data_IF_739242979360
#
_entry.id   IF_739242979360
#
_cell.length_a   1.000
_cell.length_b   1.000
_cell.length_c   1.000
_cell.angle_alpha   90.00
_cell.angle_beta   90.00
_cell.angle_gamma   90.00
#
_symmetry.space_group_name_H-M   'P 1'
#
loop_
_entity.id
_entity.type
_entity.pdbx_description
1 polymer ?
#
# COMPACT_ATOMS: atom_id res chain seq x y z
N UNK A 1 -43.25 -25.60 -11.38
CA UNK A 1 -42.86 -25.36 -10.84
C UNK A 1 -41.12 -25.65 -11.04
N UNK A 2 -40.30 -24.87 -11.57
CA UNK A 2 -38.83 -24.22 -11.46
C UNK A 2 -38.22 -24.48 -10.53
N UNK A 3 -37.43 -25.05 -9.19
CA UNK A 3 -36.82 -24.49 -8.36
C UNK A 3 -35.52 -24.16 -8.99
N UNK A 4 -35.86 -22.46 -8.73
CA UNK A 4 -34.37 -22.00 -8.93
C UNK A 4 -33.64 -22.62 -8.05
N UNK A 5 -32.29 -23.02 -9.04
CA UNK A 5 -31.30 -23.69 -8.14
C UNK A 5 -30.47 -21.56 -7.27
N UNK A 6 -30.05 -22.00 -6.09
CA UNK A 6 -29.51 -21.09 -5.56
C UNK A 6 -28.07 -20.89 -5.28
N UNK A 7 -27.62 -19.68 -6.10
CA UNK A 7 -26.37 -19.86 -6.40
C UNK A 7 -25.48 -19.83 -4.59
N UNK A 8 -24.98 -21.06 -4.54
CA UNK A 8 -23.94 -21.56 -3.72
C UNK A 8 -23.00 -19.52 -3.61
N UNK A 9 -23.15 -19.25 -2.66
CA UNK A 9 -21.93 -17.64 -2.46
C UNK A 9 -21.01 -18.33 -2.45
N UNK A 10 -19.80 -18.30 -3.42
CA UNK A 10 -18.58 -18.63 -3.24
C UNK A 10 -18.25 -18.09 -1.90
N UNK A 11 -17.36 -19.33 -0.76
CA UNK A 11 -17.19 -18.50 0.19
C UNK A 11 -15.83 -17.63 0.03
N UNK A 12 -15.65 -16.64 0.50
CA UNK A 12 -14.24 -15.50 0.20
C UNK A 12 -13.45 -15.87 1.29
N UNK A 13 -12.70 -15.59 0.07
CA UNK A 13 -10.92 -15.90 1.20
C UNK A 13 -10.93 -14.65 2.41
N UNK A 14 -10.44 -15.27 3.80
CA UNK A 14 -10.52 -14.12 4.52
C UNK A 14 -9.36 -13.22 4.37
N UNK A 15 -9.30 -11.80 4.83
CA UNK A 15 -8.27 -11.24 4.55
C UNK A 15 -7.12 -11.22 5.62
N UNK A 16 -6.03 -10.72 5.07
CA UNK A 16 -4.84 -10.90 6.28
C UNK A 16 -4.24 -9.57 6.25
N UNK A 17 -4.72 -8.66 7.37
CA UNK A 17 -3.43 -7.60 7.57
C UNK A 17 -1.96 -7.77 6.85
N UNK A 18 -1.72 -6.43 6.43
CA UNK A 18 -0.47 -6.19 5.27
C UNK A 18 0.61 -6.58 6.28
N UNK A 19 1.08 -6.74 8.11
CA UNK A 19 1.85 -6.60 8.95
C UNK A 19 2.18 -8.07 8.83
N UNK A 20 0.50 -9.12 8.92
CA UNK A 20 0.45 -10.45 8.81
C UNK A 20 1.38 -11.25 7.04
N UNK A 21 0.70 -10.62 6.78
CA UNK A 21 1.38 -10.72 5.25
C UNK A 21 2.65 -10.59 5.00
N UNK A 22 2.80 -9.57 5.42
CA UNK A 22 4.62 -9.50 5.64
C UNK A 22 5.46 -10.35 6.35
N UNK A 23 5.03 -10.83 7.61
CA UNK A 23 6.18 -11.87 8.25
C UNK A 23 5.87 -13.40 7.90
N UNK A 24 4.18 -13.59 7.09
CA UNK A 24 4.38 -14.73 6.28
C UNK A 24 4.96 -14.94 5.27
N UNK A 25 4.77 -14.20 4.34
CA UNK A 25 6.05 -14.15 2.64
C UNK A 25 7.40 -14.17 3.16
N UNK A 26 8.32 -13.06 3.93
CA UNK A 26 8.92 -12.74 4.28
C UNK A 26 9.48 -14.14 4.94
N UNK A 27 8.54 -14.90 5.80
CA UNK A 27 9.61 -16.13 6.38
C UNK A 27 9.61 -17.21 5.05
N UNK A 28 8.95 -17.79 4.25
CA UNK A 28 8.56 -18.13 3.06
C UNK A 28 9.87 -18.11 2.27
N UNK A 29 10.33 -16.94 2.21
CA UNK A 29 11.28 -16.18 1.59
C UNK A 29 12.38 -15.91 1.92
N UNK A 30 12.85 -16.24 3.50
CA UNK A 30 13.77 -16.25 4.29
C UNK A 30 15.54 -16.32 3.56
N UNK A 31 15.52 -17.20 2.99
CA UNK A 31 16.76 -18.19 2.32
C UNK A 31 17.10 -16.76 1.22
N UNK A 32 16.42 -15.82 0.50
CA UNK A 32 16.67 -15.39 -0.34
C UNK A 32 16.74 -13.93 0.12
N UNK A 33 15.84 -13.56 0.69
CA UNK A 33 15.40 -12.26 1.16
C UNK A 33 16.30 -11.55 2.66
N UNK A 34 17.00 -12.67 3.51
CA UNK A 34 18.16 -12.37 4.51
C UNK A 34 19.43 -12.64 4.12
N UNK A 35 20.25 -12.02 4.52
CA UNK A 35 21.52 -12.45 4.60
C UNK A 35 21.92 -13.26 5.91
N UNK A 36 21.27 -12.59 6.45
CA UNK A 36 21.43 -13.64 8.13
C UNK A 36 20.76 -14.77 8.26
N UNK A 37 21.93 -15.48 9.18
CA UNK A 37 21.03 -16.86 9.81
C UNK A 37 21.71 -17.10 11.12
N UNK A 38 20.76 -17.51 11.84
CA UNK A 38 19.22 -17.51 11.65
C UNK A 38 18.96 -15.70 11.56
N UNK A 39 17.46 -15.96 11.50
CA UNK A 39 16.66 -14.58 11.63
C UNK A 39 16.32 -14.21 12.46
N UNK A 40 15.91 -13.05 13.25
CA UNK A 40 15.08 -12.05 14.57
C UNK A 40 13.72 -12.23 14.32
N UNK A 41 13.37 -11.96 14.98
CA UNK A 41 11.62 -11.59 15.13
C UNK A 41 11.41 -10.08 14.54
N UNK A 42 12.79 -8.95 15.00
CA UNK A 42 12.64 -7.57 14.03
C UNK A 42 13.09 -8.26 12.78
N UNK A 43 12.99 -8.93 12.14
CA UNK A 43 13.52 -9.36 11.23
C UNK A 43 12.21 -9.62 10.38
N UNK A 44 11.38 -10.09 10.82
CA UNK A 44 9.71 -10.45 10.86
C UNK A 44 8.53 -9.38 10.56
N UNK A 45 9.18 -8.68 11.42
CA UNK A 45 8.10 -7.23 12.53
C UNK A 45 7.82 -6.58 11.21
N UNK A 46 6.54 -5.70 10.98
CA UNK A 46 6.42 -4.69 10.08
C UNK A 46 6.54 -3.67 11.02
N UNK A 47 6.24 -2.29 10.48
CA UNK A 47 6.48 -1.04 10.89
C UNK A 47 5.29 -0.19 11.89
N UNK A 48 4.53 -1.42 12.18
CA UNK A 48 3.31 -0.37 12.54
C UNK A 48 2.73 -1.81 13.80
N UNK A 49 3.59 -2.65 14.51
CA UNK A 49 3.58 -3.39 15.34
C UNK A 49 3.19 -2.32 16.53
N UNK A 50 2.43 -2.53 17.58
CA UNK A 50 2.90 -1.88 19.17
C UNK A 50 3.96 -2.64 19.83
N UNK A 51 4.60 -3.95 19.67
CA UNK A 51 5.48 -4.71 20.04
C UNK A 51 5.80 -5.89 19.12
N UNK A 52 7.16 -6.58 19.67
CA UNK A 52 7.35 -7.31 19.24
C UNK A 52 6.97 -8.91 19.54
N UNK A 53 6.35 -8.31 20.85
CA UNK A 53 5.51 -9.72 21.37
C UNK A 53 4.47 -9.81 20.86
N UNK A 54 3.78 -8.83 20.53
CA UNK A 54 2.22 -9.01 19.69
C UNK A 54 3.10 -9.63 18.56
N UNK A 55 3.77 -8.89 17.83
CA UNK A 55 4.37 -9.73 16.30
C UNK A 55 4.20 -11.42 16.65
N UNK A 56 4.74 -12.04 17.65
CA UNK A 56 5.06 -13.11 17.71
C UNK A 56 3.30 -13.61 18.19
N UNK A 57 2.77 -13.18 18.86
CA UNK A 57 1.32 -13.56 19.56
C UNK A 57 0.72 -13.91 18.28
N UNK A 58 0.33 -13.11 16.92
CA UNK A 58 -0.49 -13.00 16.01
C UNK A 58 0.16 -13.68 15.09
N UNK A 59 1.54 -13.88 14.74
CA UNK A 59 1.94 -14.95 13.84
C UNK A 59 1.99 -16.46 14.28
N UNK A 60 2.20 -16.58 15.33
CA UNK A 60 2.26 -17.72 16.10
C UNK A 60 0.13 -18.67 15.74
N UNK A 61 -0.15 -17.79 15.95
CA UNK A 61 -1.62 -18.00 16.20
C UNK A 61 -2.12 -18.24 14.27
N UNK A 62 -2.07 -17.29 13.60
CA UNK A 62 -2.06 -17.61 12.37
C UNK A 62 -1.18 -19.17 11.80
N UNK A 63 0.32 -19.04 12.25
CA UNK A 63 0.58 -20.04 12.04
C UNK A 63 0.12 -21.84 12.02
N UNK A 64 -0.33 -21.91 13.76
CA UNK A 64 -1.24 -22.58 14.19
C UNK A 64 -2.67 -22.97 13.28
N UNK A 65 -3.23 -21.98 12.92
CA UNK A 65 -4.58 -21.77 11.98
C UNK A 65 -4.31 -22.67 10.62
N UNK A 66 -3.12 -22.66 10.73
CA UNK A 66 -2.51 -22.94 9.00
C UNK A 66 -1.97 -24.09 9.23
N UNK A 67 -1.52 -25.28 10.77
CA UNK A 67 -1.10 -26.44 10.66
C UNK A 67 0.45 -25.87 10.22
N UNK A 68 1.05 -24.84 10.43
CA UNK A 68 2.23 -24.74 10.42
C UNK A 68 3.44 -24.62 11.41
N UNK A 69 3.81 -25.82 11.54
CA UNK A 69 5.09 -26.44 12.40
C UNK A 69 6.18 -25.69 11.92
N UNK A 70 7.04 -25.32 12.73
CA UNK A 70 8.65 -23.99 12.75
C UNK A 70 9.21 -25.53 13.00
N UNK A 71 9.92 -26.36 12.29
CA UNK A 71 11.18 -27.06 12.15
C UNK A 71 12.41 -26.35 12.69
N UNK A 72 12.44 -26.35 13.44
CA UNK A 72 14.73 -25.73 13.76
C UNK A 72 14.59 -24.51 14.28
N UNK A 73 13.29 -23.93 15.27
CA UNK A 73 13.12 -22.91 16.15
C UNK A 73 14.50 -23.33 17.06
N UNK A 74 15.07 -22.10 17.22
CA UNK A 74 15.71 -21.97 18.61
C UNK A 74 15.14 -20.87 19.53
N UNK A 75 15.87 -20.80 20.90
CA UNK A 75 15.62 -19.85 21.81
C UNK A 75 17.22 -19.86 22.36
N UNK A 76 17.57 -18.40 22.21
CA UNK A 76 19.08 -18.20 22.70
C UNK A 76 19.20 -17.57 24.35
N UNK A 77 18.91 -18.66 25.16
CA UNK A 77 18.72 -18.45 26.69
C UNK A 77 19.43 -18.07 26.96
N UNK A 78 21.08 -18.50 26.50
CA UNK A 78 22.09 -17.97 27.01
C UNK A 78 22.59 -16.34 27.30
N UNK A 79 22.10 -15.57 26.01
CA UNK A 79 21.44 -14.15 25.51
C UNK A 79 20.80 -13.64 26.31
N UNK A 80 19.71 -14.33 26.46
CA UNK A 80 18.51 -13.71 27.67
C UNK A 80 19.01 -13.64 29.38
N UNK A 81 19.41 -14.61 29.65
CA UNK A 81 19.95 -14.90 30.72
C UNK A 81 21.30 -13.62 31.36
N UNK A 82 21.86 -13.67 30.02
CA UNK A 82 22.81 -12.24 30.39
C UNK A 82 21.97 -11.25 30.77
N UNK A 83 21.39 -10.72 30.31
CA UNK A 83 20.16 -9.83 29.97
C UNK A 83 19.25 -9.51 31.25
N UNK A 84 18.59 -10.61 31.57
CA UNK A 84 17.69 -10.48 32.26
C UNK A 84 18.25 -11.29 33.89
N UNK A 85 18.56 -10.40 35.15
CA UNK A 85 19.10 -11.13 36.07
C UNK A 85 18.11 -12.63 36.44
N UNK A 86 19.03 -13.63 36.52
CA UNK A 86 18.38 -15.19 36.36
C UNK A 86 17.43 -15.21 37.58
N UNK A 87 17.72 -14.29 38.75
CA UNK A 87 17.15 -14.48 40.13
C UNK A 87 15.62 -14.05 39.89
N UNK A 88 15.45 -13.12 39.11
CA UNK A 88 14.21 -12.30 39.03
C UNK A 88 12.92 -13.11 37.90
N UNK A 89 13.79 -13.71 37.66
CA UNK A 89 13.13 -14.67 36.03
C UNK A 89 12.12 -15.35 36.79
N UNK A 90 12.56 -16.34 37.14
CA UNK A 90 12.50 -17.78 38.49
C UNK A 90 11.15 -16.84 39.57
N UNK A 91 11.54 -16.15 40.15
CA UNK A 91 10.32 -15.95 41.54
C UNK A 91 9.12 -14.94 40.44
N UNK A 92 9.52 -14.28 39.43
CA UNK A 92 7.77 -13.58 38.66
C UNK A 92 6.95 -14.16 37.56
N UNK A 93 7.91 -15.67 37.40
CA UNK A 93 7.18 -16.79 36.60
C UNK A 93 6.10 -17.57 37.82
N UNK A 94 6.90 -18.03 38.63
CA UNK A 94 6.16 -18.74 39.66
C UNK A 94 4.88 -18.04 40.21
N UNK A 95 4.68 -16.78 40.30
CA UNK A 95 3.35 -15.96 41.14
C UNK A 95 2.59 -16.11 40.48
N UNK A 96 2.22 -15.98 38.95
CA UNK A 96 1.20 -15.28 38.25
C UNK A 96 1.32 -15.51 37.06
N UNK A 97 1.37 -17.26 36.25
CA UNK A 97 1.16 -18.06 35.08
C UNK A 97 0.44 -19.12 35.21
N UNK A 98 -0.43 -19.34 34.90
CA UNK A 98 -0.65 -21.08 34.82
C UNK A 98 0.56 -22.05 34.80
N UNK A 99 -0.10 -23.49 35.55
CA UNK A 99 1.17 -24.01 35.36
C UNK A 99 1.61 -25.24 34.03
N UNK A 100 0.36 -24.78 32.92
CA UNK A 100 0.93 -24.82 31.64
C UNK A 100 1.92 -24.08 30.94
N UNK A 101 1.87 -22.95 31.03
CA UNK A 101 2.77 -21.78 30.93
C UNK A 101 4.10 -21.91 31.16
N UNK A 102 4.03 -22.33 32.67
CA UNK A 102 5.34 -22.34 33.94
C UNK A 102 5.89 -23.72 33.12
N UNK A 103 5.46 -24.52 32.51
CA UNK A 103 6.26 -25.65 31.73
C UNK A 103 6.92 -25.31 30.22
N UNK A 104 6.19 -24.77 29.38
CA UNK A 104 6.48 -23.95 28.37
C UNK A 104 7.58 -23.56 28.79
N UNK A 105 7.96 -22.23 29.90
CA UNK A 105 9.61 -21.28 29.89
C UNK A 105 10.49 -22.79 30.55
N UNK A 106 10.13 -23.26 31.22
CA UNK A 106 10.57 -24.64 31.88
C UNK A 106 11.67 -25.48 30.32
N UNK A 107 10.57 -25.68 29.17
CA UNK A 107 10.82 -26.34 28.52
C UNK A 107 11.96 -25.74 27.63
N UNK A 108 11.48 -24.15 27.53
CA UNK A 108 12.35 -23.19 26.62
C UNK A 108 13.81 -22.97 27.25
N UNK A 109 13.75 -22.92 28.73
CA UNK A 109 15.09 -23.04 29.60
C UNK A 109 16.49 -23.73 28.66
N UNK A 110 15.45 -24.95 28.31
CA UNK A 110 16.44 -26.51 27.96
C UNK A 110 16.66 -26.25 26.99
N UNK A 111 16.03 -25.57 25.70
CA UNK A 111 15.86 -25.57 24.38
C UNK A 111 15.00 -26.90 24.32
N UNK A 112 14.30 -27.22 24.78
CA UNK A 112 13.36 -28.60 24.50
C UNK A 112 12.09 -28.19 24.43
N UNK A 113 11.50 -27.11 23.71
CA UNK A 113 10.50 -26.82 23.92
C UNK A 113 9.62 -27.08 22.78
N UNK A 114 8.44 -27.78 22.71
CA UNK A 114 8.02 -27.69 21.65
C UNK A 114 7.01 -26.56 20.96
N UNK A 115 6.51 -26.85 19.44
CA UNK A 115 5.97 -25.03 18.68
C UNK A 115 4.29 -25.21 19.51
N UNK A 116 3.76 -25.58 20.14
CA UNK A 116 2.76 -25.54 21.05
C UNK A 116 2.95 -24.43 22.33
N UNK A 117 4.78 -24.79 23.10
CA UNK A 117 5.34 -24.21 24.28
C UNK A 117 5.30 -22.72 23.11
N UNK A 118 5.94 -22.88 21.99
CA UNK A 118 6.27 -21.40 21.55
C UNK A 118 4.84 -20.54 21.78
N UNK A 119 3.52 -21.00 20.65
CA UNK A 119 2.21 -20.59 21.12
C UNK A 119 1.86 -20.09 22.07
N UNK A 120 2.04 -20.59 23.01
CA UNK A 120 1.92 -20.87 24.61
C UNK A 120 2.84 -19.20 25.12
N UNK A 121 3.88 -19.18 24.84
CA UNK A 121 5.56 -18.46 25.01
C UNK A 121 4.67 -17.20 24.72
N UNK A 122 4.06 -16.98 23.36
CA UNK A 122 3.93 -15.60 22.37
C UNK A 122 2.63 -14.98 22.84
N UNK A 123 1.91 -15.16 23.84
CA UNK A 123 0.77 -14.33 24.57
C UNK A 123 1.64 -13.79 26.24
N UNK A 124 2.53 -14.04 26.50
CA UNK A 124 3.83 -13.69 27.78
C UNK A 124 4.70 -12.83 26.62
N UNK A 125 4.86 -13.14 25.72
CA UNK A 125 6.78 -12.32 25.29
C UNK A 125 6.51 -11.37 25.65
N UNK A 126 5.86 -10.04 25.38
CA UNK A 126 5.90 -8.82 26.14
C UNK A 126 6.12 -8.39 27.05
N UNK A 127 5.57 -9.24 28.28
CA UNK A 127 5.61 -8.88 29.42
C UNK A 127 7.12 -9.51 29.81
N UNK A 128 7.78 -10.19 29.29
CA UNK A 128 8.99 -10.64 29.62
C UNK A 128 9.61 -10.66 28.81
N UNK A 129 9.97 -10.26 27.49
CA UNK A 129 10.75 -9.63 26.73
C UNK A 129 11.38 -11.07 25.87
N UNK A 130 10.73 -12.07 25.56
CA UNK A 130 11.28 -13.10 24.94
C UNK A 130 11.19 -13.21 23.71
N UNK A 131 10.62 -12.21 22.94
CA UNK A 131 10.60 -12.22 21.13
C UNK A 131 11.97 -12.26 20.89
N UNK A 132 12.58 -11.05 21.40
CA UNK A 132 13.98 -10.88 20.41
C UNK A 132 15.30 -11.73 20.18
N UNK A 133 14.67 -12.97 21.49
CA UNK A 133 15.72 -13.79 21.65
C UNK A 133 14.96 -15.47 21.01
N UNK A 134 14.06 -15.64 20.20
CA UNK A 134 13.75 -16.78 19.57
C UNK A 134 14.29 -16.27 17.78
N UNK A 135 15.03 -17.40 17.25
CA UNK A 135 15.65 -17.48 16.32
C UNK A 135 15.37 -19.06 15.43
N UNK A 136 14.86 -17.88 13.56
CA UNK A 136 14.46 -18.70 13.13
C UNK A 136 14.93 -19.46 12.06
N UNK A 137 15.13 -20.95 11.62
CA UNK A 137 15.67 -21.17 10.35
C UNK A 137 15.22 -20.33 9.22
N UNK A 138 16.16 -20.08 8.53
CA UNK A 138 16.34 -19.60 7.14
C UNK A 138 15.74 -20.27 5.98
N UNK A 139 16.05 -21.95 6.01
CA UNK A 139 15.58 -22.71 5.15
C UNK A 139 14.96 -23.57 5.65
N UNK A 140 13.46 -23.32 5.22
CA UNK A 140 12.19 -24.66 6.06
C UNK A 140 12.21 -25.67 4.99
N UNK A 141 11.85 -26.86 6.12
CA UNK A 141 11.37 -27.88 5.51
C UNK A 141 10.61 -27.84 4.77
N UNK A 142 11.18 -29.33 3.88
CA UNK A 142 10.07 -28.95 2.75
C UNK A 142 8.21 -28.84 3.00
N UNK A 143 7.80 -29.74 3.80
CA UNK A 143 6.74 -29.74 4.33
C UNK A 143 5.86 -28.76 4.79
N UNK A 144 6.95 -27.69 5.78
CA UNK A 144 6.67 -26.45 6.03
C UNK A 144 6.73 -25.61 4.93
N UNK A 145 7.67 -25.54 3.88
CA UNK A 145 7.50 -24.79 2.63
C UNK A 145 6.54 -25.27 2.10
N UNK A 146 5.93 -26.17 1.38
CA UNK A 146 5.14 -26.58 0.67
C UNK A 146 3.57 -26.11 1.21
N UNK A 147 3.46 -25.90 2.53
CA UNK A 147 2.55 -25.82 2.91
C UNK A 147 2.20 -23.89 3.33
N UNK A 148 2.90 -23.40 3.00
CA UNK A 148 2.88 -22.23 3.08
C UNK A 148 3.51 -21.61 2.11
N UNK A 149 3.69 -22.01 0.58
CA UNK A 149 3.76 -21.58 -0.47
C UNK A 149 2.97 -21.41 -0.88
N UNK A 150 1.82 -23.10 -0.53
CA UNK A 150 0.54 -23.01 -0.95
C UNK A 150 -0.47 -22.27 -0.51
N UNK A 151 -0.61 -21.93 0.99
CA UNK A 151 -1.19 -20.53 1.38
C UNK A 151 -1.07 -19.52 0.36
N UNK A 152 0.19 -18.86 0.62
CA UNK A 152 0.09 -17.72 0.08
C UNK A 152 0.46 -17.58 -1.83
N UNK A 153 -0.04 -19.10 -2.27
CA UNK A 153 -0.49 -18.66 -3.43
C UNK A 153 -1.86 -18.65 -3.82
N UNK A 154 -2.94 -19.31 -2.74
CA UNK A 154 -3.73 -19.55 -2.78
C UNK A 154 -4.27 -18.13 -2.56
N UNK A 155 -3.96 -17.30 -1.62
CA UNK A 155 -4.38 -16.15 -0.79
C UNK A 155 -4.14 -14.81 -1.97
N UNK A 156 -2.45 -15.18 -2.46
CA UNK A 156 -2.07 -14.25 -3.66
C UNK A 156 -3.44 -13.97 -4.78
N UNK A 157 -3.28 -15.46 -5.31
CA UNK A 157 -4.96 -15.72 -6.00
C UNK A 157 -6.50 -15.02 -5.99
N UNK A 158 -6.26 -14.85 -4.65
CA UNK A 158 -7.96 -14.53 -4.21
C UNK A 158 -7.67 -13.08 -4.08
N UNK A 159 -6.88 -12.54 -3.96
CA UNK A 159 -6.66 -10.81 -3.58
C UNK A 159 -6.11 -10.19 -5.01
N UNK A 160 -5.54 -11.10 -6.03
CA UNK A 160 -5.62 -10.94 -7.30
C UNK A 160 -6.62 -10.21 -8.35
N UNK A 161 -8.01 -11.81 -7.68
CA UNK A 161 -9.51 -11.78 -8.06
C UNK A 161 -10.13 -11.02 -7.73
N UNK A 162 -10.14 -9.86 -6.32
CA UNK A 162 -10.85 -9.28 -6.15
C UNK A 162 -11.82 -9.98 -4.93
N UNK A 163 -11.36 -11.04 -4.61
CA UNK A 163 -12.41 -12.18 -3.98
C UNK A 163 -12.12 -12.53 -2.25
N UNK A 164 -10.73 -11.41 -2.30
CA UNK A 164 -11.07 -11.08 -0.75
C UNK A 164 -12.20 -10.83 0.34
N UNK A 165 -12.35 -11.59 1.20
CA UNK A 165 -13.25 -10.86 2.39
C UNK A 165 -13.03 -10.35 3.11
N UNK A 166 -12.98 -8.67 2.86
CA UNK A 166 -12.46 -7.37 3.57
C UNK A 166 -14.08 -6.48 4.71
N UNK A 167 -13.47 -6.68 5.96
CA UNK A 167 -14.81 -5.60 7.05
C UNK A 167 -14.39 -4.41 6.34
N UNK A 168 -13.97 -3.75 5.62
CA UNK A 168 -14.00 -2.55 5.02
C UNK A 168 -14.17 -2.06 3.36
N UNK A 169 -15.49 -1.50 3.40
CA UNK A 169 -16.33 -1.21 2.61
C UNK A 169 -14.98 -0.52 1.24
N UNK A 170 -13.50 0.15 1.32
CA UNK A 170 -13.19 0.96 0.74
C UNK A 170 -11.33 0.70 0.43
N UNK A 171 -11.73 -1.34 -0.15
CA UNK A 171 -10.33 -0.90 -0.65
C UNK A 171 -10.10 -1.25 -2.22
N UNK A 172 -9.48 -0.36 -2.63
CA UNK A 172 -8.89 -0.62 -4.32
C UNK A 172 -8.54 -1.80 -4.82
N UNK A 173 -9.86 -2.25 -6.25
CA UNK A 173 -9.48 -3.11 -6.75
C UNK A 173 -7.74 -3.76 -7.13
N UNK A 174 -7.70 -4.81 -7.27
CA UNK A 174 -6.14 -5.36 -7.63
C UNK A 174 -5.48 -4.50 -8.73
N UNK A 175 -6.05 -4.05 -10.31
CA UNK A 175 -5.60 -3.92 -11.27
C UNK A 175 -5.27 -2.14 -11.22
N UNK A 176 -6.23 -1.45 -10.06
CA UNK A 176 -5.84 -0.12 -9.84
C UNK A 176 -4.66 -0.08 -8.84
N UNK A 177 -4.25 -1.11 -8.05
CA UNK A 177 -3.16 -1.04 -7.49
C UNK A 177 -1.71 -1.37 -8.12
N UNK A 178 -2.24 -2.40 -8.98
CA UNK A 178 -0.93 -2.80 -9.70
C UNK A 178 -0.76 -1.31 -10.79
N UNK A 179 -2.00 -0.96 -11.96
CA UNK A 179 -1.47 0.33 -12.84
C UNK A 179 -0.73 1.63 -12.21
N UNK A 180 -1.00 1.09 -10.84
CA UNK A 180 -0.18 2.73 -9.43
C UNK A 180 0.95 2.59 -9.78
N UNK A 181 1.47 0.98 -8.92
CA UNK A 181 2.55 0.79 -8.39
C UNK A 181 3.32 0.42 -9.59
N UNK A 182 3.18 -0.55 -10.29
CA UNK A 182 3.83 -0.52 -11.83
C UNK A 182 4.16 1.13 -12.46
N UNK A 183 3.07 2.36 -12.47
CA UNK A 183 3.85 3.39 -13.36
C UNK A 183 5.10 4.20 -12.34
N UNK A 184 4.83 4.51 -10.99
CA UNK A 184 5.79 4.54 -10.17
C UNK A 184 7.19 3.87 -10.49
N UNK A 185 6.78 2.52 -10.56
CA UNK A 185 8.38 1.82 -10.51
C UNK A 185 8.79 2.23 -12.28
N UNK A 186 8.17 2.52 -13.02
CA UNK A 186 8.20 2.81 -14.38
C UNK A 186 9.10 4.23 -14.57
N UNK A 187 8.95 4.84 -13.30
CA UNK A 187 9.56 6.49 -13.30
C UNK A 187 10.57 6.54 -12.70
N UNK A 188 10.69 5.73 -11.60
CA UNK A 188 12.04 5.64 -10.95
C UNK A 188 12.82 4.97 -11.55
N UNK A 189 12.67 4.08 -12.46
CA UNK A 189 13.37 2.87 -13.43
C UNK A 189 14.51 4.30 -14.16
N UNK A 190 13.57 4.99 -14.92
CA UNK A 190 14.72 6.22 -15.47
C UNK A 190 15.28 7.16 -15.04
N UNK A 191 15.26 7.23 -13.99
CA UNK A 191 16.28 7.96 -13.09
C UNK A 191 17.39 7.27 -12.30
N UNK A 192 17.53 5.69 -11.86
CA UNK A 192 17.67 4.92 -11.37
C UNK A 192 18.17 3.59 -11.75
N UNK A 193 17.85 3.24 -13.38
CA UNK A 193 17.97 2.04 -13.64
C UNK A 193 16.93 0.96 -13.65
N UNK A 194 16.75 -0.18 -13.43
CA UNK A 194 16.20 -1.70 -13.67
C UNK A 194 16.32 -2.12 -12.20
N UNK A 195 17.37 -1.42 -11.15
CA UNK A 195 17.39 -1.86 -9.89
C UNK A 195 17.41 -0.96 -8.58
N UNK A 196 16.57 -0.81 -7.93
CA UNK A 196 16.62 0.39 -6.71
C UNK A 196 15.76 0.08 -5.81
N UNK A 197 16.11 0.70 -4.58
CA UNK A 197 15.32 0.90 -3.57
C UNK A 197 13.65 1.51 -3.41
N UNK A 198 12.34 0.87 -3.18
CA UNK A 198 11.56 1.54 -3.41
C UNK A 198 10.76 1.46 -1.86
N UNK A 199 10.52 2.73 -1.20
CA UNK A 199 10.02 2.78 0.15
C UNK A 199 8.50 2.95 -0.02
N UNK A 200 7.89 2.33 0.85
CA UNK A 200 6.34 2.60 1.07
C UNK A 200 6.14 3.94 1.94
N UNK A 201 5.49 5.08 1.38
CA UNK A 201 5.07 6.32 1.81
C UNK A 201 4.97 6.15 3.18
N UNK A 202 5.48 6.43 4.20
CA UNK A 202 4.64 5.97 5.78
C UNK A 202 3.49 7.39 5.78
N UNK A 203 2.39 7.56 6.48
CA UNK A 203 1.60 8.30 6.64
C UNK A 203 2.53 9.57 7.15
N UNK A 204 4.13 9.77 7.75
CA UNK A 204 3.92 10.44 8.77
C UNK A 204 5.79 11.12 8.22
N UNK A 205 6.43 11.08 6.83
CA UNK A 205 8.04 11.40 6.49
C UNK A 205 7.47 12.97 6.24
N UNK A 206 8.51 13.84 6.54
CA UNK A 206 8.69 14.91 6.29
C UNK A 206 9.90 15.17 5.09
N UNK A 207 9.94 14.10 4.65
CA UNK A 207 11.04 14.45 3.42
C UNK A 207 10.66 14.74 2.20
N UNK A 208 11.56 15.32 1.62
CA UNK A 208 11.28 16.33 0.05
C UNK A 208 11.38 15.80 -1.24
N UNK A 209 11.38 14.27 -1.47
CA UNK A 209 11.28 13.19 -1.77
C UNK A 209 10.24 12.52 -2.64
N UNK A 210 9.47 12.62 -3.73
CA UNK A 210 8.07 12.25 -3.91
C UNK A 210 7.92 10.62 -4.37
N UNK A 211 7.96 9.93 -3.59
CA UNK A 211 7.84 8.25 -4.10
C UNK A 211 6.04 8.28 -3.52
N UNK A 212 5.55 9.02 -4.00
CA UNK A 212 3.92 8.41 -3.32
C UNK A 212 3.19 7.63 -3.91
N UNK A 213 3.88 6.49 -3.13
CA UNK A 213 3.37 5.27 -3.86
C UNK A 213 1.98 4.98 -3.23
N UNK A 214 1.64 5.24 -1.61
CA UNK A 214 0.35 5.04 -1.69
C UNK A 214 0.09 5.73 0.01
N UNK A 215 -0.09 7.25 -0.14
CA UNK A 215 -0.16 7.96 1.01
C UNK A 215 -1.77 7.82 0.98
N UNK A 216 -2.41 7.49 0.24
CA UNK A 216 -3.88 7.17 0.63
C UNK A 216 -4.02 5.59 1.47
N UNK A 217 -5.51 6.64 2.99
CA UNK A 217 -5.37 4.87 3.72
C UNK A 217 -5.83 4.00 3.07
N UNK A 218 -5.89 3.35 1.70
CA UNK A 218 -6.85 2.40 1.24
C UNK A 218 -5.88 1.34 0.07
N UNK A 219 -4.71 1.53 0.27
CA UNK A 219 -3.80 1.01 -0.78
C UNK A 219 -3.02 -0.16 -0.02
N UNK A 220 -2.94 -1.62 -0.72
CA UNK A 220 -2.84 -2.69 0.42
C UNK A 220 -0.97 -2.91 -0.54
N UNK A 221 0.20 -2.14 0.30
CA UNK A 221 1.43 -2.26 -0.41
C UNK A 221 2.51 -3.37 -0.78
N UNK A 222 1.98 -4.15 0.45
CA UNK A 222 2.55 -5.80 0.69
C UNK A 222 2.12 -6.48 -0.09
N UNK A 223 0.62 -6.66 -0.08
CA UNK A 223 -0.54 -7.39 -1.12
C UNK A 223 0.09 -6.96 -2.38
N UNK A 224 -0.16 -5.88 -2.90
CA UNK A 224 0.20 -5.56 -4.33
C UNK A 224 1.72 -5.92 -4.93
N UNK A 225 2.70 -5.79 -4.23
CA UNK A 225 4.27 -6.05 -4.13
C UNK A 225 4.36 -7.63 -4.78
N UNK A 226 3.87 -8.84 -3.47
CA UNK A 226 4.09 -9.76 -3.67
C UNK A 226 3.02 -10.37 -4.99
N UNK A 227 2.12 -10.01 -5.37
CA UNK A 227 1.01 -10.29 -6.30
C UNK A 227 1.89 -9.77 -7.43
N UNK A 228 2.59 -8.61 -7.68
CA UNK A 228 3.51 -8.60 -8.44
C UNK A 228 4.40 -9.03 -9.06
N UNK A 229 5.21 -9.49 -7.88
CA UNK A 229 6.10 -10.50 -8.09
C UNK A 229 5.89 -11.58 -8.55
N UNK A 230 5.21 -12.06 -8.13
CA UNK A 230 4.37 -13.42 -8.63
C UNK A 230 3.87 -12.88 -9.98
N UNK A 231 3.48 -12.22 -10.60
CA UNK A 231 2.77 -12.34 -12.23
C UNK A 231 4.37 -11.31 -12.61
N UNK A 232 5.72 -12.22 -12.10
CA UNK A 232 6.96 -11.80 -13.03
C UNK A 232 6.80 -9.92 -13.05
N UNK A 233 6.69 -9.34 -12.82
CA UNK A 233 6.88 -8.21 -13.24
C UNK A 233 8.26 -7.44 -12.69
N UNK A 234 8.39 -7.85 -11.53
CA UNK A 234 9.54 -7.46 -10.70
C UNK A 234 10.65 -9.24 -9.95
N UNK A 235 11.56 -8.82 -9.81
CA UNK A 235 12.27 -9.78 -8.61
C UNK A 235 12.14 -8.97 -7.42
N UNK A 236 11.83 -9.69 -5.79
CA UNK A 236 12.47 -8.54 -4.74
C UNK A 236 13.81 -9.12 -4.24
N UNK A 237 14.40 -8.51 -3.75
CA UNK A 237 15.68 -8.89 -3.46
C UNK A 237 15.99 -9.09 -2.74
N UNK A 238 15.55 -7.80 -1.79
CA UNK A 238 15.39 -7.65 0.07
C UNK A 238 14.35 -6.94 0.17
N UNK A 239 14.26 -6.88 1.60
CA UNK A 239 13.16 -6.56 2.24
C UNK A 239 12.89 -6.14 3.64
N UNK A 240 13.38 -4.84 4.40
CA UNK A 240 13.71 -4.40 5.48
C UNK A 240 12.58 -3.18 6.34
N UNK A 241 12.41 -3.07 6.99
CA UNK A 241 11.87 -1.80 7.92
C UNK A 241 13.19 -1.08 8.57
N UNK A 242 13.75 -1.44 9.12
CA UNK A 242 15.20 -0.97 9.86
C UNK A 242 16.09 -0.57 9.54
N UNK A 243 16.99 0.38 9.15
CA UNK A 243 18.28 0.39 8.12
C UNK A 243 19.36 1.02 8.98
N UNK A 244 19.53 0.16 9.26
CA UNK A 244 20.86 0.17 10.15
C UNK A 244 22.21 0.78 10.12
N UNK A 245 22.10 1.16 8.80
CA UNK A 245 23.17 2.19 8.10
C UNK A 245 22.66 3.53 8.78
N UNK A 246 21.18 4.01 9.07
CA UNK A 246 20.72 5.41 9.64
C UNK A 246 21.26 5.36 11.07
N UNK A 247 21.69 6.61 11.49
CA UNK A 247 21.11 6.64 12.71
C UNK A 247 20.00 6.95 13.28
N UNK A 248 19.90 6.47 14.50
CA UNK A 248 18.36 5.93 15.15
C UNK A 248 17.65 6.90 14.81
N UNK A 249 17.79 8.54 15.16
CA UNK A 249 17.11 9.56 15.04
C UNK A 249 16.48 10.04 13.60
N UNK A 250 17.06 9.36 12.90
CA UNK A 250 16.34 9.82 11.09
C UNK A 250 16.24 8.43 10.69
N UNK A 251 16.00 7.69 11.43
CA UNK A 251 15.18 6.05 11.51
C UNK A 251 13.92 6.61 10.82
N UNK A 252 13.47 5.76 9.72
CA UNK A 252 11.88 5.41 9.45
C UNK A 252 11.27 4.51 9.55
N UNK A 253 10.36 3.95 10.13
CA UNK A 253 9.77 2.69 10.26
C UNK A 253 8.77 2.77 8.98
N UNK A 254 9.55 2.23 8.04
CA UNK A 254 8.45 1.82 6.68
C UNK A 254 8.88 0.95 5.72
N UNK A 255 8.82 -0.07 5.04
CA UNK A 255 8.84 -0.86 4.22
C UNK A 255 10.03 -0.27 3.47
N UNK A 256 10.76 -0.65 2.98
CA UNK A 256 11.86 -0.79 2.09
C UNK A 256 12.07 -1.84 1.30
N UNK A 257 12.10 -1.87 0.33
CA UNK A 257 11.76 -2.78 -1.26
C UNK A 257 13.04 -3.18 -2.27
N UNK A 258 14.13 -3.64 -1.78
CA UNK A 258 14.99 -3.67 -3.22
C UNK A 258 14.13 -4.61 -4.20
N UNK A 259 14.30 -4.02 -5.36
CA UNK A 259 13.29 -4.96 -6.47
C UNK A 259 14.43 -4.47 -7.97
N UNK A 260 14.43 -5.54 -8.69
CA UNK A 260 14.89 -5.98 -9.81
C UNK A 260 13.66 -5.78 -11.06
N UNK A 261 13.37 -4.60 -11.94
CA UNK A 261 12.09 -4.59 -12.70
C UNK A 261 12.70 -5.51 -14.03
N UNK A 262 11.48 -6.80 -14.14
CA UNK A 262 11.69 -7.54 -15.65
C UNK A 262 11.00 -6.90 -16.64
N UNK A 263 11.75 -7.46 -17.83
CA UNK A 263 11.18 -7.18 -19.08
C UNK A 263 9.82 -6.94 -19.73
N UNK A 264 8.79 -7.59 -18.54
CA UNK A 264 7.52 -7.28 -18.25
C UNK A 264 6.78 -6.28 -18.34
N UNK A 265 7.40 -5.99 -16.92
CA UNK A 265 7.00 -4.28 -16.29
C UNK A 265 7.60 -3.32 -17.67
N UNK A 266 8.34 -3.37 -17.80
CA UNK A 266 8.59 -2.45 -19.54
C UNK A 266 7.66 -2.52 -20.08
N UNK A 267 7.98 -3.56 -20.93
CA UNK A 267 6.95 -3.99 -22.12
C UNK A 267 5.44 -4.04 -21.99
N UNK A 268 4.94 -4.51 -20.63
CA UNK A 268 3.90 -3.80 -20.72
C UNK A 268 2.76 -2.30 -21.08
N UNK A 269 3.85 -1.52 -21.39
CA UNK A 269 3.43 -0.48 -22.79
C UNK A 269 2.54 -0.73 -23.78
N UNK A 270 2.88 -2.32 -24.28
CA UNK A 270 1.59 -2.74 -25.50
C UNK A 270 0.47 -2.86 -25.03
N UNK A 271 -0.23 -3.13 -24.20
CA UNK A 271 -1.92 -3.28 -24.18
C UNK A 271 -1.73 -1.22 -24.87
N UNK A 272 -2.40 -0.84 -25.38
CA UNK A 272 -2.94 0.35 -25.45
C UNK A 272 -4.12 0.01 -24.69
N UNK A 273 -4.05 0.74 -23.27
CA UNK A 273 -4.81 1.61 -22.75
C UNK A 273 -4.84 2.56 -23.06
N UNK A 274 -6.63 2.78 -24.27
CA UNK A 274 -6.19 3.78 -25.31
C UNK A 274 -5.16 4.96 -24.83
N UNK A 275 -4.63 5.36 -25.48
CA UNK A 275 -3.98 6.57 -25.66
C UNK A 275 -4.77 7.42 -26.09
N UNK A 276 -6.01 7.67 -25.42
CA UNK A 276 -6.64 9.32 -25.70
C UNK A 276 -5.64 10.18 -25.89
N UNK A 277 -5.98 10.21 -27.75
CA UNK A 277 -4.97 11.69 -28.24
C UNK A 277 -5.56 12.87 -26.99
N UNK A 278 -4.34 13.41 -26.69
CA UNK A 278 -4.23 14.25 -25.15
C UNK A 278 -5.69 15.63 -25.46
N UNK A 279 -6.10 16.00 -26.85
CA UNK A 279 -6.90 16.86 -27.05
C UNK A 279 -8.19 16.66 -26.89
N UNK A 280 -8.86 17.51 -26.12
CA UNK A 280 -10.51 17.72 -26.17
C UNK A 280 -10.50 18.30 -27.41
N UNK A 281 -11.40 17.53 -28.34
CA UNK A 281 -11.83 17.88 -29.78
C UNK A 281 -13.37 18.80 -29.97
N UNK A 282 -13.94 18.46 -28.53
CA UNK A 282 -15.41 19.97 -28.62
C UNK A 282 -15.63 19.81 -27.59
N UNK A 283 -16.14 20.90 -26.73
CA UNK A 283 -16.81 20.82 -25.47
C UNK A 283 -18.26 21.03 -25.44
N UNK A 284 -19.45 20.46 -24.95
CA UNK A 284 -20.62 20.28 -25.39
C UNK A 284 -21.40 21.64 -24.20
N UNK A 285 -21.85 22.97 -24.48
CA UNK A 285 -22.20 23.79 -23.60
C UNK A 285 -23.60 23.13 -23.34
N UNK A 286 -24.47 22.12 -24.15
CA UNK A 286 -25.98 22.24 -23.79
C UNK A 286 -25.97 20.51 -22.67
N UNK A 287 -25.22 20.34 -23.00
CA UNK A 287 -24.59 18.57 -22.14
C UNK A 287 -23.82 18.09 -21.16
N UNK A 288 -22.85 19.72 -21.31
CA UNK A 288 -21.49 19.98 -19.92
C UNK A 288 -20.73 18.72 -20.06
N UNK A 289 -20.37 18.28 -21.43
CA UNK A 289 -19.64 17.26 -21.96
C UNK A 289 -18.56 17.96 -22.41
N UNK A 290 -17.16 17.16 -21.90
CA UNK A 290 -16.24 17.58 -22.62
C UNK A 290 -15.78 16.05 -23.48
N UNK A 291 -15.45 16.22 -24.88
CA UNK A 291 -15.24 14.99 -25.78
C UNK A 291 -13.54 15.09 -25.94
N UNK A 292 -13.44 13.67 -25.91
CA UNK A 292 -11.63 13.92 -26.11
C UNK A 292 -11.73 12.65 -27.53
N UNK A 293 -11.84 12.29 -28.77
CA UNK A 293 -12.34 11.65 -29.51
C UNK A 293 -13.25 10.75 -29.37
N UNK A 294 -13.09 9.67 -28.58
CA UNK A 294 -13.56 8.49 -28.52
C UNK A 294 -14.24 8.43 -27.14
N UNK A 295 -13.70 9.55 -26.23
CA UNK A 295 -14.65 9.46 -24.89
C UNK A 295 -15.15 10.74 -24.85
N UNK A 296 -15.89 10.69 -24.09
CA UNK A 296 -17.12 11.92 -23.43
C UNK A 296 -16.46 12.05 -21.53
N UNK A 297 -16.30 12.58 -21.00
CA UNK A 297 -16.48 13.45 -19.95
C UNK A 297 -17.26 14.05 -19.80
N UNK A 298 -18.15 13.95 -18.52
CA UNK A 298 -19.54 14.50 -17.98
C UNK A 298 -18.94 15.33 -16.82
N UNK A 299 -18.76 16.93 -16.82
CA UNK A 299 -17.84 18.19 -16.07
C UNK A 299 -18.91 18.10 -14.99
N UNK A 300 -20.58 17.91 -15.30
CA UNK A 300 -20.90 18.49 -14.26
C UNK A 300 -22.76 17.73 -14.65
N UNK A 301 -23.22 16.95 -13.47
CA UNK A 301 -24.77 16.43 -13.99
C UNK A 301 -25.64 17.87 -13.81
N UNK A 302 -25.74 18.73 -13.39
CA UNK A 302 -26.24 19.90 -13.44
C UNK A 302 -25.82 20.93 -14.22
N UNK A 303 -26.35 21.76 -15.46
CA UNK A 303 -26.07 22.92 -15.79
C UNK A 303 -25.61 24.17 -15.15
N UNK A 304 -26.33 24.20 -14.04
CA UNK A 304 -26.25 25.17 -12.79
C UNK A 304 -24.87 25.13 -11.88
N UNK A 305 -23.75 24.94 -12.50
CA UNK A 305 -22.04 24.56 -11.87
C UNK A 305 -21.21 25.13 -12.07
N UNK A 306 -20.15 25.84 -11.08
CA UNK A 306 -18.87 26.82 -11.68
C UNK A 306 -18.26 26.15 -12.60
N UNK A 307 -18.17 24.92 -12.67
CA UNK A 307 -17.00 24.24 -13.51
C UNK A 307 -17.81 23.73 -14.68
N UNK A 308 -18.91 23.99 -14.99
CA UNK A 308 -19.32 24.46 -16.15
C UNK A 308 -19.66 25.82 -16.95
N UNK A 309 -19.76 26.66 -16.00
CA UNK A 309 -19.83 28.03 -16.46
C UNK A 309 -18.49 28.62 -16.84
N UNK A 310 -17.87 27.99 -16.31
CA UNK A 310 -15.98 28.01 -16.27
C UNK A 310 -15.80 27.60 -17.55
N UNK A 311 -15.62 26.04 -17.93
CA UNK A 311 -15.31 25.48 -19.14
C UNK A 311 -16.18 26.36 -20.44
N UNK A 312 -17.30 26.84 -20.18
CA UNK A 312 -17.78 27.61 -21.24
C UNK A 312 -17.52 29.00 -21.73
N UNK A 313 -16.97 29.52 -20.89
CA UNK A 313 -16.39 30.83 -20.94
C UNK A 313 -14.94 30.86 -21.92
N UNK A 314 -13.54 29.65 -20.92
CA UNK A 314 -12.65 29.56 -21.60
C UNK A 314 -12.90 28.62 -22.92
N UNK A 315 -13.83 27.49 -23.51
CA UNK A 315 -13.77 27.53 -24.74
C UNK A 315 -14.02 28.39 -25.64
N UNK A 316 -14.56 29.72 -25.48
CA UNK A 316 -15.28 30.79 -27.12
C UNK A 316 -13.65 31.17 -27.41
N UNK A 317 -12.68 31.24 -26.74
CA UNK A 317 -11.33 31.22 -27.02
C UNK A 317 -10.38 30.30 -26.74
N UNK A 318 -10.39 29.43 -26.94
CA UNK A 318 -9.32 28.34 -26.45
C UNK A 318 -8.13 28.36 -26.47
N UNK A 319 -7.27 29.28 -26.94
CA UNK A 319 -5.66 29.88 -27.19
C UNK A 319 -5.60 31.00 -26.43
N UNK A 320 -6.69 31.85 -25.71
CA UNK A 320 -6.56 32.91 -24.91
C UNK A 320 -6.23 32.69 -23.97
N UNK A 321 -5.67 33.68 -22.96
CA UNK A 321 -5.08 33.99 -21.60
C UNK A 321 -5.99 35.06 -20.77
N UNK A 322 -7.33 34.58 -20.01
CA UNK A 322 -7.78 35.30 -19.40
C UNK A 322 -7.31 36.19 -18.01
N UNK A 323 -7.57 36.94 -18.36
CA UNK A 323 -7.44 37.99 -17.02
C UNK A 323 -8.67 37.43 -15.88
N UNK A 324 -8.44 37.61 -14.69
CA UNK A 324 -9.28 36.84 -13.78
C UNK A 324 -10.52 37.83 -13.25
N UNK A 325 -10.52 38.72 -13.50
CA UNK A 325 -11.22 39.68 -13.42
C UNK A 325 -12.53 40.05 -14.57
N UNK A 326 -11.59 40.10 -15.98
CA UNK A 326 -12.95 40.23 -17.18
C UNK A 326 -13.56 38.71 -17.38
N UNK A 327 -12.55 37.48 -16.13
CA UNK A 327 -13.55 36.31 -17.15
C UNK A 327 -14.65 36.32 -16.05
N UNK A 328 -14.56 37.05 -14.14
CA UNK A 328 -15.24 37.25 -13.62
C UNK A 328 -16.63 38.03 -14.00
N UNK A 329 -16.38 39.37 -14.74
CA UNK A 329 -17.51 39.96 -15.33
C UNK A 329 -18.37 39.40 -16.01
N UNK A 330 -17.50 38.35 -17.13
CA UNK A 330 -18.45 37.98 -18.33
C UNK A 330 -19.11 36.36 -17.64
N UNK A 331 -18.45 36.19 -16.59
CA UNK A 331 -19.48 35.49 -15.86
C UNK A 331 -20.95 35.28 -14.85
N UNK A 332 -20.30 36.43 -14.39
CA UNK A 332 -21.42 36.85 -12.99
C UNK A 332 -22.02 38.11 -13.40
N UNK A 333 -21.66 38.97 -14.45
CA UNK A 333 -21.95 40.20 -14.59
C UNK A 333 -21.54 41.30 -13.68
N UNK A 334 -21.75 42.74 -13.97
CA UNK A 334 -20.92 43.83 -13.70
C UNK A 334 -22.29 44.85 -12.45
N UNK A 335 -23.12 43.84 -12.21
CA UNK A 335 -24.10 44.12 -10.47
C UNK A 335 -23.83 43.64 -9.57
N UNK A 336 -22.24 42.61 -9.37
CA UNK A 336 -22.07 42.30 -7.88
C UNK A 336 -20.86 43.01 -7.15
N UNK A 337 -21.10 43.22 -6.15
CA UNK A 337 -20.15 44.08 -5.76
C UNK A 337 -18.48 43.37 -5.41
N UNK A 338 -17.91 44.13 -6.02
CA UNK A 338 -16.50 43.42 -6.77
C UNK A 338 -15.30 43.50 -5.91
N UNK A 339 -15.46 42.20 -5.62
CA UNK A 339 -14.61 41.75 -4.53
C UNK A 339 -13.25 40.93 -4.87
N UNK A 340 -12.18 41.61 -5.16
CA UNK A 340 -11.42 40.46 -5.87
C UNK A 340 -10.44 39.17 -5.40
N UNK A 341 -10.41 39.10 -3.97
CA UNK A 341 -10.03 38.16 -2.99
C UNK A 341 -11.15 36.96 -3.10
N UNK A 342 -12.49 37.48 -3.30
CA UNK A 342 -13.80 36.43 -3.14
C UNK A 342 -14.01 36.02 -4.84
N UNK A 343 -13.52 36.94 -5.71
CA UNK A 343 -13.54 36.49 -7.49
C UNK A 343 -12.71 35.30 -7.35
N UNK A 344 -11.39 35.64 -7.02
CA UNK A 344 -10.27 34.54 -7.21
C UNK A 344 -10.32 33.13 -6.31
N UNK A 345 -10.99 33.64 -5.31
CA UNK A 345 -10.88 32.21 -4.87
C UNK A 345 -12.17 31.23 -5.11
N UNK A 346 -13.52 32.00 -5.78
CA UNK A 346 -14.09 31.51 -6.43
C UNK A 346 -14.01 30.96 -7.30
N UNK A 347 -13.19 31.33 -8.35
CA UNK A 347 -12.64 30.68 -9.72
C UNK A 347 -11.19 29.51 -9.53
N UNK A 348 -10.78 29.92 -8.53
CA UNK A 348 -9.65 28.86 -8.00
C UNK A 348 -10.53 27.77 -7.86
N UNK A 349 -11.76 27.14 -7.02
CA UNK A 349 -12.04 26.62 -6.50
C UNK A 349 -12.90 25.65 -7.80
N UNK A 350 -13.63 26.64 -8.73
CA UNK A 350 -14.16 26.31 -9.80
C UNK A 350 -13.10 25.27 -11.38
N UNK A 351 -11.90 25.93 -10.73
CA UNK A 351 -10.92 25.45 -11.54
C UNK A 351 -10.26 24.30 -10.93
N UNK A 352 -10.14 24.27 -9.51
CA UNK A 352 -9.37 22.69 -9.07
C UNK A 352 -11.02 21.46 -9.03
N UNK A 353 -12.29 22.22 -9.07
CA UNK A 353 -12.93 20.88 -9.33
C UNK A 353 -13.13 20.27 -10.24
N UNK A 354 -13.15 21.48 -11.84
CA UNK A 354 -13.33 21.08 -12.74
C UNK A 354 -11.87 20.45 -13.05
N UNK A 355 -10.91 20.66 -12.61
CA UNK A 355 -9.46 19.31 -13.11
C UNK A 355 -9.42 18.31 -12.30
N UNK A 356 -10.41 18.30 -11.22
CA UNK A 356 -10.97 16.81 -10.63
C UNK A 356 -12.15 15.59 -11.03
N UNK A 357 -12.82 16.75 -11.79
CA UNK A 357 -13.60 16.09 -12.85
C UNK A 357 -13.39 15.38 -14.10
N UNK A 358 -12.52 16.33 -14.39
CA UNK A 358 -11.79 15.58 -16.00
C UNK A 358 -10.41 14.78 -15.27
N UNK A 359 -9.88 14.76 -14.45
CA UNK A 359 -8.83 13.92 -13.85
C UNK A 359 -9.73 12.20 -13.42
N UNK A 360 -10.81 12.40 -12.85
CA UNK A 360 -12.03 11.40 -12.46
C UNK A 360 -11.58 10.50 -13.82
N UNK A 361 -12.36 11.00 -14.71
CA UNK A 361 -12.86 10.33 -16.15
C UNK A 361 -11.18 10.12 -16.94
N UNK A 362 -10.45 10.70 -17.42
CA UNK A 362 -9.66 11.08 -18.45
C UNK A 362 -8.09 11.08 -17.81
N UNK A 363 -8.17 11.14 -16.25
CA UNK A 363 -6.20 11.18 -15.92
C UNK A 363 -6.18 12.48 -16.03
N UNK A 364 -6.31 13.62 -16.79
CA UNK A 364 -6.26 15.20 -17.43
C UNK A 364 -6.03 15.79 -15.50
N UNK A 365 -5.07 16.36 -14.91
CA UNK A 365 -5.42 17.10 -14.08
C UNK A 365 -4.90 18.71 -14.01
N UNK A 366 -4.54 18.96 -15.16
CA UNK A 366 -3.95 20.19 -15.39
C UNK A 366 -4.35 21.04 -16.98
N UNK A 367 -5.74 20.28 -16.72
CA UNK A 367 -6.61 21.02 -17.95
C UNK A 367 -6.63 22.53 -18.09
N UNK A 368 -6.65 22.83 -17.08
CA UNK A 368 -7.17 24.63 -16.58
C UNK A 368 -6.11 24.96 -15.80
N UNK A 369 -5.11 25.88 -16.00
CA UNK A 369 -3.94 26.35 -15.37
C UNK A 369 -4.55 27.86 -14.68
N UNK A 370 -4.36 28.28 -13.63
CA UNK A 370 -5.16 29.07 -12.82
C UNK A 370 -3.62 29.76 -12.17
N UNK A 371 -3.46 31.28 -12.30
CA UNK A 371 -2.48 31.76 -11.83
C UNK A 371 -3.06 33.00 -10.35
N UNK A 372 -2.44 34.15 -10.35
CA UNK A 372 -2.88 34.71 -9.10
C UNK A 372 -3.73 35.80 -9.68
N UNK A 373 -3.39 36.32 -11.18
CA UNK A 373 -4.01 37.16 -12.06
C UNK A 373 -5.10 36.54 -13.27
N UNK A 374 -4.76 35.48 -13.72
CA UNK A 374 -4.74 34.68 -14.82
C UNK A 374 -5.24 33.41 -15.04
N UNK A 375 -6.22 33.28 -15.60
CA UNK A 375 -6.29 31.75 -16.58
C UNK A 375 -6.36 31.18 -17.78
N UNK A 376 -5.98 29.77 -18.39
CA UNK A 376 -5.77 29.38 -19.42
C UNK A 376 -6.45 28.19 -19.72
N UNK A 377 -6.11 27.76 -20.84
CA UNK A 377 -6.05 26.01 -21.03
C UNK A 377 -4.39 25.77 -21.08
N UNK A 378 -4.27 24.98 -20.37
CA UNK A 378 -3.22 24.13 -21.07
C UNK A 378 -2.69 23.89 -22.26
N UNK A 379 -1.95 24.88 -22.90
CA UNK A 379 -1.53 24.44 -24.58
C UNK A 379 -1.36 23.38 -24.90
N UNK A 380 -1.02 22.51 -24.33
CA UNK A 380 -0.66 20.76 -24.15
C UNK A 380 -1.90 19.90 -24.76
N UNK A 381 -3.35 20.87 -24.89
CA UNK A 381 -4.24 20.28 -25.12
C UNK A 381 -5.17 21.16 -26.00
N UNK A 382 -4.50 21.96 -27.02
CA UNK A 382 -5.14 22.67 -28.17
C UNK A 382 -4.64 22.32 -29.33
N UNK A 383 -3.52 21.29 -29.61
CA UNK A 383 -2.87 21.40 -30.75
C UNK A 383 -2.89 19.81 -31.20
#
# INVERSE_FOLDING_TARGET
MKQASNPQKLKQCPYLPEKILYGLWKYANAHRLTTKNPIGFEDLAAPDFSTLGVCLALLSLHMKNMGIEIDGLSFNSKGYYTYTNDDEWSQHIEDGVSEGIANSIEALKKNEFTYQDFIAIGMISEKYKLAEWFEFPTILSKKTQDRLDSFLTSYIEAFISDNLAVEKDNYYKFDRQKERMLRELKMESRDLGNTFVVQNPGQNTPNPFPSYILAERQGLFIHTLIALEKQGYFDVNAIWVTDWDVPPEKETMTYKVRVTLKNKTLQEENQPTKVLTKCPTAFNPKTSELVFQVHRAIISKTLDSNPHYLLKAVFKAPTKVWDVDELWEKLFGKSIEYNPRKHWKKLYNATYDLNEEIAKQTRIRDFVIMKKTTLQLNKKYLE
#
